data_IF_827384508263
#
_entry.id   IF_827384508263
#
_cell.length_a   1.000
_cell.length_b   1.000
_cell.length_c   1.000
_cell.angle_alpha   90.00
_cell.angle_beta   90.00
_cell.angle_gamma   90.00
#
_symmetry.space_group_name_H-M   'P 1'
#
loop_
_entity.id
_entity.type
_entity.pdbx_description
1 polymer ?
#
# COMPACT_ATOMS: atom_id res chain seq x y z
N UNK A 1 12.04 -9.25 -0.37
CA UNK A 1 10.98 -10.36 -0.17
C UNK A 1 10.29 -10.87 -1.69
N UNK A 2 10.64 -12.56 -2.03
CA UNK A 2 10.35 -13.17 -2.95
C UNK A 2 8.74 -12.93 -3.16
N UNK A 3 8.08 -13.48 -3.83
CA UNK A 3 6.42 -14.02 -3.85
C UNK A 3 5.99 -15.31 -3.27
N UNK A 4 7.42 -16.16 -3.93
CA UNK A 4 7.32 -17.50 -3.69
C UNK A 4 8.14 -17.63 -1.68
N UNK A 5 8.21 -16.70 -1.04
CA UNK A 5 8.23 -16.90 0.53
C UNK A 5 7.75 -16.65 1.13
N UNK A 6 6.24 -15.71 0.50
CA UNK A 6 5.27 -15.41 1.06
C UNK A 6 3.81 -16.44 1.11
N UNK A 7 3.90 -16.60 -0.65
CA UNK A 7 3.04 -17.74 -0.93
C UNK A 7 2.54 -18.82 0.08
N UNK A 8 3.53 -19.76 0.95
CA UNK A 8 3.72 -21.17 1.69
C UNK A 8 2.28 -20.35 3.25
N UNK A 9 3.37 -19.39 3.45
CA UNK A 9 2.23 -18.41 4.63
C UNK A 9 1.03 -17.97 4.74
N UNK A 10 0.85 -17.47 3.53
CA UNK A 10 -0.96 -16.98 2.74
C UNK A 10 -1.31 -18.01 2.98
N UNK A 11 -0.75 -19.55 2.42
CA UNK A 11 -2.06 -20.84 1.88
C UNK A 11 -2.05 -21.51 3.51
N UNK A 12 -1.09 -21.49 4.31
CA UNK A 12 -1.22 -21.91 5.40
C UNK A 12 -2.35 -21.64 6.21
N UNK A 13 -2.57 -19.71 6.22
CA UNK A 13 -3.44 -19.41 7.07
C UNK A 13 -5.03 -19.55 6.17
N UNK A 14 -4.93 -20.44 5.26
CA UNK A 14 -6.49 -20.94 4.77
C UNK A 14 -6.93 -19.87 3.51
N UNK A 15 -5.95 -19.06 3.14
CA UNK A 15 -6.58 -18.40 1.77
C UNK A 15 -6.38 -19.93 0.77
N UNK A 16 -7.26 -19.80 0.03
CA UNK A 16 -7.19 -20.62 -1.14
C UNK A 16 -6.52 -20.17 -2.27
N UNK A 17 -5.77 -20.61 -2.84
CA UNK A 17 -4.80 -20.61 -3.93
C UNK A 17 -5.56 -20.24 -5.21
N UNK A 18 -6.82 -19.67 -5.43
CA UNK A 18 -7.89 -19.35 -6.24
C UNK A 18 -8.10 -17.90 -6.21
N UNK A 19 -8.08 -17.48 -4.65
CA UNK A 19 -8.23 -15.90 -4.13
C UNK A 19 -6.73 -15.40 -4.86
N UNK A 20 -5.41 -15.83 -4.37
CA UNK A 20 -4.09 -15.32 -4.80
C UNK A 20 -4.19 -15.07 -6.39
N UNK A 21 -3.77 -13.72 -6.87
CA UNK A 21 -3.35 -13.26 -7.24
C UNK A 21 -1.57 -12.49 -7.46
N UNK A 22 -0.72 -12.58 -8.11
CA UNK A 22 0.50 -12.73 -7.75
C UNK A 22 0.73 -11.21 -8.93
N UNK A 23 1.40 -10.31 -8.52
CA UNK A 23 1.50 -9.16 -9.39
C UNK A 23 3.40 -9.48 -9.34
N UNK A 24 3.72 -9.57 -10.14
CA UNK A 24 5.40 -10.00 -10.50
C UNK A 24 6.54 -9.01 -11.24
N UNK A 25 5.51 -8.15 -11.78
CA UNK A 25 6.23 -6.90 -12.76
C UNK A 25 6.59 -5.38 -11.76
N UNK A 26 6.42 -5.38 -10.34
CA UNK A 26 6.77 -4.42 -9.80
C UNK A 26 7.79 -3.80 -8.75
N UNK A 27 8.53 -3.38 -9.34
CA UNK A 27 10.08 -3.46 -8.72
C UNK A 27 9.95 -2.02 -7.60
N UNK A 28 9.04 -1.32 -7.37
CA UNK A 28 8.76 -0.14 -6.04
C UNK A 28 7.39 -0.07 -5.72
N UNK A 29 6.67 0.73 -4.97
CA UNK A 29 5.66 0.91 -4.03
C UNK A 29 4.90 1.66 -5.46
N UNK A 30 5.06 2.85 -6.39
CA UNK A 30 4.92 3.48 -7.40
C UNK A 30 4.40 2.42 -8.12
N UNK A 31 4.95 1.52 -8.77
CA UNK A 31 4.23 0.73 -9.75
C UNK A 31 4.01 -0.57 -8.90
N UNK A 32 3.80 -0.97 -8.11
CA UNK A 32 2.85 -1.50 -6.97
C UNK A 32 1.70 -0.96 -6.99
N UNK A 33 1.38 0.21 -6.47
CA UNK A 33 -0.05 1.36 -6.81
C UNK A 33 -0.56 1.12 -8.17
N UNK A 34 0.01 1.47 -9.18
CA UNK A 34 -0.14 1.50 -10.67
C UNK A 34 -0.86 -0.49 -10.76
N UNK A 35 -0.16 -0.76 -10.91
CA UNK A 35 -0.64 -2.63 -11.48
C UNK A 35 -1.92 -3.04 -10.39
N UNK A 36 -1.82 -2.69 -8.85
CA UNK A 36 -2.94 -3.10 -7.95
C UNK A 36 -4.41 -2.63 -8.36
N UNK A 37 -3.95 -0.84 -8.48
CA UNK A 37 -5.07 0.27 -8.99
C UNK A 37 -6.08 -0.42 -10.32
N UNK A 38 -4.90 -0.88 -10.89
CA UNK A 38 -5.28 -1.07 -12.72
C UNK A 38 -6.09 -2.62 -12.86
N UNK A 39 -5.44 -3.23 -11.83
CA UNK A 39 -6.13 -4.71 -11.62
C UNK A 39 -7.41 -4.52 -10.77
N UNK A 40 -7.86 -3.41 -9.81
CA UNK A 40 -9.15 -3.26 -9.21
C UNK A 40 -9.74 -2.77 -9.94
N UNK A 41 -9.19 -1.75 -10.87
CA UNK A 41 -10.54 -1.46 -12.21
C UNK A 41 -10.75 -2.55 -13.22
N UNK A 42 -9.50 -3.08 -13.52
CA UNK A 42 -9.88 -4.55 -14.77
C UNK A 42 -10.71 -5.17 -13.96
N UNK A 43 -10.99 -5.82 -12.62
CA UNK A 43 -11.38 -6.88 -11.91
C UNK A 43 -13.36 -6.04 -11.37
N UNK A 44 -13.36 -4.93 -11.35
CA UNK A 44 -14.66 -4.48 -11.08
C UNK A 44 -14.57 -4.03 -9.25
N UNK A 45 -13.45 -4.26 -8.98
CA UNK A 45 -13.23 -3.99 -7.17
C UNK A 45 -13.49 -2.83 -6.52
N UNK A 46 -13.96 -2.73 -6.08
CA UNK A 46 -14.84 -1.14 -5.24
C UNK A 46 -13.91 -0.91 -4.17
N UNK A 47 -13.50 -2.09 -3.15
CA UNK A 47 -12.73 -1.95 -1.99
C UNK A 47 -10.99 -2.64 -1.73
N UNK A 48 -10.17 -1.76 -1.68
CA UNK A 48 -9.15 -2.31 -1.63
C UNK A 48 -8.26 -1.82 -0.04
N UNK A 49 -7.93 -3.45 0.73
CA UNK A 49 -7.20 -3.23 1.67
C UNK A 49 -5.67 -3.09 1.72
N UNK A 50 -4.99 -2.54 1.73
CA UNK A 50 -3.66 -2.09 1.74
C UNK A 50 -2.88 -2.68 3.36
N UNK A 51 -1.83 -3.86 2.92
CA UNK A 51 -1.29 -4.01 4.31
C UNK A 51 0.18 -3.76 4.36
N UNK A 52 0.51 -3.07 5.22
CA UNK A 52 2.49 -2.85 4.86
C UNK A 52 2.61 -3.07 6.48
N UNK A 53 4.31 -3.12 6.88
CA UNK A 53 4.39 -2.74 8.29
C UNK A 53 4.32 -1.58 8.31
N UNK A 54 3.89 -1.21 9.56
CA UNK A 54 3.58 0.24 10.17
C UNK A 54 3.96 1.49 9.83
N UNK A 55 5.26 1.25 10.01
CA UNK A 55 6.55 2.12 9.08
C UNK A 55 6.50 2.48 8.00
N UNK A 56 5.80 1.76 6.79
CA UNK A 56 5.91 1.99 5.52
C UNK A 56 4.65 2.26 5.36
N UNK A 57 3.35 2.22 5.59
CA UNK A 57 1.90 2.45 5.80
C UNK A 57 1.45 3.54 5.05
N UNK A 58 2.13 4.86 5.93
CA UNK A 58 1.86 6.45 5.55
C UNK A 58 2.25 6.36 4.15
N UNK A 59 3.02 5.49 3.21
CA UNK A 59 3.82 5.90 2.46
C UNK A 59 2.76 5.17 1.29
N UNK A 60 3.09 3.92 1.51
CA UNK A 60 1.72 3.19 0.57
C UNK A 60 1.00 3.51 0.20
N UNK A 61 -0.21 3.75 1.42
CA UNK A 61 -1.31 4.99 0.76
C UNK A 61 -1.33 5.90 0.26
N UNK A 62 -0.57 6.84 0.51
CA UNK A 62 -0.59 8.07 -0.24
C UNK A 62 -0.66 7.50 -1.56
N UNK A 63 0.67 6.91 -1.77
CA UNK A 63 1.03 6.21 -3.05
C UNK A 63 -0.24 5.71 -3.91
N UNK A 64 -1.10 4.89 -3.13
CA UNK A 64 -2.26 3.91 -4.03
C UNK A 64 -3.10 5.46 -4.19
N UNK A 65 -3.31 6.50 -3.28
CA UNK A 65 -4.60 7.26 -2.89
C UNK A 65 -4.07 8.26 -4.55
N UNK A 66 -2.99 8.37 -4.64
CA UNK A 66 -2.48 9.20 -6.01
C UNK A 66 -3.04 8.34 -7.21
N UNK A 67 -3.03 6.94 -7.47
CA UNK A 67 -3.29 6.31 -8.57
C UNK A 67 -5.00 6.45 -8.56
N UNK A 68 -5.29 6.10 -7.40
CA UNK A 68 -6.91 5.93 -7.57
C UNK A 68 -7.79 7.45 -7.86
N UNK A 69 -7.28 8.42 -7.19
CA UNK A 69 -7.33 10.21 -8.38
C UNK A 69 -7.00 10.53 -9.24
N UNK A 70 -6.01 10.15 -9.74
CA UNK A 70 -5.49 10.31 -11.21
C UNK A 70 -6.32 9.04 -12.37
N UNK A 71 -6.77 8.08 -11.73
CA UNK A 71 -7.94 7.21 -12.40
C UNK A 71 -9.39 7.63 -12.32
N UNK A 72 -9.40 8.66 -11.23
CA UNK A 72 -10.68 9.54 -11.18
C UNK A 72 -11.32 8.13 -10.99
N UNK A 73 -11.32 7.09 -9.98
CA UNK A 73 -11.89 5.90 -9.59
C UNK A 73 -12.48 6.05 -8.31
N UNK A 74 -13.62 5.59 -8.25
CA UNK A 74 -14.72 5.27 -6.99
C UNK A 74 -14.10 4.51 -6.29
N UNK A 75 -12.59 3.87 -6.05
CA UNK A 75 -12.34 2.39 -5.28
C UNK A 75 -12.42 3.27 -3.87
N UNK A 76 -12.26 2.54 -2.83
CA UNK A 76 -12.53 2.86 -1.63
C UNK A 76 -11.46 1.77 -0.82
N UNK A 77 -10.25 2.79 -0.44
CA UNK A 77 -8.62 2.31 0.28
C UNK A 77 -9.15 2.32 1.65
N UNK A 78 -8.50 1.56 2.12
CA UNK A 78 -8.65 0.73 3.34
C UNK A 78 -7.32 0.44 4.03
N UNK A 79 -6.94 1.44 5.04
CA UNK A 79 -5.35 0.88 5.73
C UNK A 79 -5.59 -0.45 7.07
N UNK A 80 -4.66 -1.70 6.64
CA UNK A 80 -4.59 -2.27 7.47
C UNK A 80 -3.00 -2.17 8.02
N UNK A 81 -2.19 -1.78 8.81
CA UNK A 81 -0.66 -2.44 9.16
C UNK A 81 -0.84 -3.14 9.48
N UNK A 82 0.56 -4.23 9.11
CA UNK A 82 0.83 -5.29 10.09
C UNK A 82 0.65 -5.46 11.49
N UNK A 83 0.27 -6.31 12.07
CA UNK A 83 0.22 -6.71 13.66
C UNK A 83 1.47 -7.35 14.16
N UNK A 84 1.86 -7.10 15.61
CA UNK A 84 3.28 -7.43 16.06
C UNK A 84 4.51 -7.40 15.43
N UNK A 85 4.36 -6.14 14.50
CA UNK A 85 6.08 -6.09 14.44
C UNK A 85 6.75 -4.75 15.54
N UNK A 86 7.60 -5.80 15.81
CA UNK A 86 8.26 -4.63 16.99
C UNK A 86 9.03 -3.27 16.54
N UNK A 87 8.53 -2.10 17.43
CA UNK A 87 9.56 -0.77 16.49
C UNK A 87 10.57 -0.88 16.74
N UNK A 88 11.32 -1.65 17.64
CA UNK A 88 13.02 -1.70 17.55
C UNK A 88 13.27 -3.26 17.22
N UNK A 89 12.34 -4.05 16.57
CA UNK A 89 13.12 -5.21 15.45
C UNK A 89 13.80 -4.58 14.49
N UNK A 90 14.78 -5.79 13.97
CA UNK A 90 15.21 -5.74 12.80
C UNK A 90 14.55 -6.24 11.93
N UNK A 91 13.96 -5.01 10.93
CA UNK A 91 13.34 -5.70 9.60
C UNK A 91 13.90 -6.23 8.26
N UNK A 92 14.90 -6.62 8.92
CA UNK A 92 16.05 -6.98 7.74
C UNK A 92 16.68 -6.20 6.64
N UNK A 93 16.09 -4.51 6.57
CA UNK A 93 16.83 -3.42 6.35
C UNK A 93 16.98 -2.47 7.56
N UNK A 94 16.75 -3.01 8.51
CA UNK A 94 17.35 -1.85 9.56
C UNK A 94 16.38 -1.70 10.46
N UNK A 95 16.43 -1.34 11.75
CA UNK A 95 15.35 -1.14 12.69
C UNK A 95 14.41 -0.26 12.45
N UNK A 96 12.85 -0.75 12.48
CA UNK A 96 11.72 0.09 12.08
C UNK A 96 11.56 1.16 12.72
N UNK A 97 11.82 1.65 13.85
CA UNK A 97 11.55 2.61 14.33
C UNK A 97 12.63 3.94 13.16
N UNK A 98 14.07 3.93 12.87
CA UNK A 98 15.09 3.90 12.47
C UNK A 98 14.45 4.64 11.01
N UNK A 99 13.67 3.55 10.46
CA UNK A 99 13.35 3.29 8.89
C UNK A 99 12.16 4.23 9.04
N UNK A 100 11.39 5.01 9.95
CA UNK A 100 9.54 5.78 9.79
C UNK A 100 10.91 7.10 9.92
N UNK A 101 11.87 7.66 10.18
CA UNK A 101 12.19 8.80 9.69
C UNK A 101 12.38 8.52 8.21
N UNK A 102 13.15 7.92 7.64
CA UNK A 102 13.60 7.57 6.28
C UNK A 102 12.04 7.32 5.37
N UNK A 103 10.96 7.00 5.82
CA UNK A 103 9.92 6.63 5.11
C UNK A 103 9.02 8.58 5.22
N UNK A 104 9.68 9.28 6.14
CA UNK A 104 9.13 11.01 5.83
C UNK A 104 9.78 11.45 5.09
N UNK A 105 10.60 11.21 4.93
CA UNK A 105 12.07 11.93 3.72
C UNK A 105 11.39 11.15 2.78
N UNK A 106 10.94 10.27 2.41
CA UNK A 106 10.95 9.83 1.41
C UNK A 106 9.44 10.27 0.70
N UNK A 107 8.76 10.52 1.99
CA UNK A 107 7.01 10.94 1.05
C UNK A 107 7.32 12.57 0.91
N UNK A 108 8.68 13.25 1.42
CA UNK A 108 8.72 14.25 1.13
C UNK A 108 9.25 14.14 -0.41
N UNK A 109 10.49 13.64 -0.12
CA UNK A 109 10.76 13.61 -2.03
C UNK A 109 10.15 12.75 -3.35
N UNK A 110 9.04 12.14 -2.70
CA UNK A 110 8.57 11.60 -3.78
C UNK A 110 6.96 12.50 -3.98
N UNK A 111 6.61 13.07 -2.98
CA UNK A 111 5.76 14.22 -3.37
C UNK A 111 5.70 15.05 -4.01
N UNK A 112 7.33 15.91 -4.02
CA UNK A 112 7.67 16.47 -4.97
C UNK A 112 7.63 15.96 -6.30
N UNK A 113 7.97 15.02 -6.37
CA UNK A 113 7.60 14.13 -7.97
C UNK A 113 6.36 13.82 -8.59
N UNK A 114 5.46 14.43 -7.60
CA UNK A 114 4.17 14.11 -7.64
C UNK A 114 3.39 12.73 -7.84
N UNK A 115 4.63 11.69 -7.11
CA UNK A 115 4.14 10.39 -7.21
C UNK A 115 3.06 9.98 -6.27
N UNK A 116 2.90 10.74 -4.93
CA UNK A 116 1.72 10.69 -3.66
C UNK A 116 0.93 11.43 -4.19
N UNK A 117 -0.24 11.38 -3.57
CA UNK A 117 -1.34 12.28 -2.98
C UNK A 117 -1.01 13.18 -1.90
N UNK A 118 -1.29 14.57 -1.57
CA UNK A 118 -0.76 15.65 -0.61
C UNK A 118 -1.79 15.08 0.33
N UNK A 119 -1.49 15.76 1.37
CA UNK A 119 -2.31 15.43 2.69
C UNK A 119 -3.98 16.38 2.64
N UNK A 120 -3.56 17.64 1.92
CA UNK A 120 -5.01 17.70 1.41
C UNK A 120 -5.92 16.84 0.67
N UNK A 121 -5.55 16.66 -0.19
CA UNK A 121 -6.08 15.76 -1.24
C UNK A 121 -6.66 14.30 -0.04
N UNK A 122 -5.59 13.83 0.72
CA UNK A 122 -5.47 12.25 1.11
C UNK A 122 -7.07 13.28 2.38
N UNK A 123 -6.96 13.94 3.02
CA UNK A 123 -8.22 14.65 4.09
C UNK A 123 -9.22 14.50 3.03
N UNK A 124 -9.56 15.44 2.23
CA UNK A 124 -10.70 15.35 1.10
C UNK A 124 -11.52 14.10 1.24
N UNK A 125 -10.57 12.89 0.18
CA UNK A 125 -11.02 11.72 0.24
C UNK A 125 -11.21 10.97 1.03
N UNK A 126 -10.52 11.15 2.24
CA UNK A 126 -11.42 10.50 3.80
C UNK A 126 -13.04 10.98 4.31
N UNK A 127 -12.92 12.40 3.98
CA UNK A 127 -14.71 12.94 3.90
C UNK A 127 -15.42 12.24 3.32
N UNK A 128 -14.70 12.24 1.86
CA UNK A 128 -15.87 11.89 0.96
C UNK A 128 -16.32 9.51 1.19
N UNK A 129 -14.82 9.23 1.81
CA UNK A 129 -15.05 7.89 1.91
C UNK A 129 -15.83 7.74 3.55
N UNK A 130 -16.32 8.84 4.12
CA UNK A 130 -16.75 8.65 5.47
C UNK A 130 -18.55 8.83 4.83
N UNK A 131 -18.87 9.14 3.60
CA UNK A 131 -19.73 9.32 3.70
C UNK A 131 -20.28 8.29 2.52
N UNK A 132 -19.64 7.44 2.17
CA UNK A 132 -20.07 5.94 0.95
C UNK A 132 -20.21 5.02 2.42
#
# INVERSE_FOLDING_TARGET
FLFSDILPHVLNAGVPTSAVIHEDRSLNTKEQAVGGVRMAIKNSWKRLVLVASHEHQYRAYLTFLREVLDKKSDIILYNSPAENLGWFSDSGWGVRFERLEQEFIRIQKYSQLGHLATYGEAIDYQKWKELQ
#
